data_IF_880223243732
#
_entry.id   IF_880223243732
#
_cell.length_a   1.000
_cell.length_b   1.000
_cell.length_c   1.000
_cell.angle_alpha   90.00
_cell.angle_beta   90.00
_cell.angle_gamma   90.00
#
_symmetry.space_group_name_H-M   'P 1'
#
loop_
_entity.id
_entity.type
_entity.pdbx_description
1 polymer ?
#
# COMPACT_ATOMS: atom_id res chain seq x y z
N UNK A 1 12.06 18.75 8.39
CA UNK A 1 11.46 18.27 7.09
C UNK A 1 11.71 16.40 6.81
N UNK A 2 12.64 15.98 7.32
CA UNK A 2 12.49 14.63 7.22
C UNK A 2 11.12 13.66 8.16
N UNK A 3 10.50 14.11 8.97
CA UNK A 3 9.41 13.95 9.35
C UNK A 3 7.99 14.00 8.78
N UNK A 4 8.36 15.16 8.09
CA UNK A 4 7.04 15.77 6.88
C UNK A 4 7.15 15.14 5.46
N UNK A 5 8.15 14.47 5.26
CA UNK A 5 8.43 13.68 3.85
C UNK A 5 8.02 11.83 3.97
N UNK A 6 8.19 11.77 5.49
CA UNK A 6 7.43 10.47 6.09
C UNK A 6 6.04 10.42 6.45
N UNK A 7 5.49 11.52 6.45
CA UNK A 7 3.84 11.62 6.60
C UNK A 7 3.19 11.70 5.09
N UNK A 8 3.66 12.43 4.61
CA UNK A 8 3.30 12.42 3.04
C UNK A 8 3.04 11.44 2.20
N UNK A 9 4.52 10.66 2.52
CA UNK A 9 4.49 9.39 1.54
C UNK A 9 3.74 8.20 2.00
N UNK A 10 3.53 8.13 3.37
CA UNK A 10 2.75 7.08 3.98
C UNK A 10 1.05 7.74 3.76
N UNK A 11 0.77 8.91 4.09
CA UNK A 11 -0.96 9.50 3.59
C UNK A 11 -1.20 9.25 1.96
N UNK A 12 -0.24 9.01 1.34
CA UNK A 12 -0.01 8.95 -0.23
C UNK A 12 -0.66 7.39 -0.57
N UNK A 13 0.19 6.07 0.53
CA UNK A 13 0.17 5.12 0.30
C UNK A 13 -1.66 4.66 1.06
N UNK A 14 -1.76 5.60 1.69
CA UNK A 14 -3.01 5.24 2.53
C UNK A 14 -4.52 5.82 1.53
N UNK A 15 -4.18 6.85 0.72
CA UNK A 15 -5.04 7.42 0.03
C UNK A 15 -5.23 6.66 -1.18
N UNK A 16 -3.99 6.12 -1.58
CA UNK A 16 -4.40 5.78 -3.38
C UNK A 16 -4.44 4.33 -3.36
N UNK A 17 -3.88 3.30 -2.00
CA UNK A 17 -3.72 1.97 -2.35
C UNK A 17 -4.62 1.12 -1.27
N UNK A 18 -4.59 1.70 -0.13
CA UNK A 18 -5.08 1.42 1.19
C UNK A 18 -6.64 1.75 1.61
N UNK A 19 -6.90 2.67 1.68
CA UNK A 19 -8.50 2.97 1.78
C UNK A 19 -9.63 2.66 0.82
N UNK A 20 -9.51 2.55 -0.80
CA UNK A 20 -9.95 2.18 -1.88
C UNK A 20 -10.23 0.81 -1.17
N UNK A 21 -9.69 -0.19 -0.43
CA UNK A 21 -9.55 -1.73 0.08
C UNK A 21 -10.76 -1.81 1.48
N UNK A 22 -10.12 -0.57 1.89
CA UNK A 22 -10.78 -0.39 3.98
C UNK A 22 -12.45 -0.28 3.28
N UNK A 23 -12.30 0.85 2.31
CA UNK A 23 -13.66 1.29 1.87
C UNK A 23 -14.82 0.45 0.95
N UNK A 24 -13.98 -0.72 0.66
CA UNK A 24 -14.78 -1.34 -0.38
C UNK A 24 -15.78 -2.74 0.30
N UNK A 25 -16.83 -2.25 0.09
CA UNK A 25 -17.99 -3.21 0.66
C UNK A 25 -18.48 -4.31 0.11
N UNK A 26 -18.69 -5.56 1.14
CA UNK A 26 -19.18 -6.91 1.16
C UNK A 26 -20.56 -7.05 0.36
N UNK A 27 -21.57 -6.30 -0.02
CA UNK A 27 -22.80 -6.29 -0.56
C UNK A 27 -22.28 -6.53 -2.01
N UNK A 28 -23.57 -7.54 -2.36
CA UNK A 28 -23.60 -7.68 -3.80
C UNK A 28 -22.29 -8.71 -4.16
N UNK A 29 -21.60 -9.19 -3.27
CA UNK A 29 -20.10 -10.32 -3.91
C UNK A 29 -20.50 -11.51 -3.30
N UNK A 30 -20.32 -12.48 -4.21
CA UNK A 30 -20.45 -13.93 -3.68
C UNK A 30 -19.51 -13.90 -2.15
N UNK A 31 -19.88 -15.82 -1.38
CA UNK A 31 -19.49 -15.73 -0.04
C UNK A 31 -17.55 -15.70 -0.17
N UNK A 32 -17.46 -16.59 -1.48
CA UNK A 32 -15.49 -16.53 -2.06
C UNK A 32 -15.51 -14.74 -1.88
N UNK A 33 -16.12 -14.26 -2.48
CA UNK A 33 -15.51 -12.54 -2.44
C UNK A 33 -15.40 -12.18 -1.11
N UNK A 34 -16.62 -12.31 -0.56
CA UNK A 34 -17.09 -11.45 0.86
C UNK A 34 -15.71 -12.08 1.71
N UNK A 35 -15.06 -13.55 1.99
CA UNK A 35 -13.97 -14.00 2.34
C UNK A 35 -12.74 -13.58 2.23
N UNK A 36 -12.21 -13.45 0.62
CA UNK A 36 -11.00 -12.48 0.40
C UNK A 36 -11.52 -11.37 0.52
N UNK A 37 -12.20 -10.71 0.53
CA UNK A 37 -12.16 -9.25 0.97
C UNK A 37 -12.26 -8.99 1.93
N UNK A 38 -12.76 -9.43 2.68
CA UNK A 38 -12.40 -9.91 4.73
C UNK A 38 -10.39 -9.65 4.90
N UNK A 39 -9.99 -10.93 3.78
CA UNK A 39 -8.68 -11.23 4.75
C UNK A 39 -7.76 -9.75 3.99
N UNK A 40 -8.19 -9.46 2.98
CA UNK A 40 -7.07 -8.39 1.75
C UNK A 40 -7.56 -7.14 3.33
N UNK A 41 -8.68 -6.83 3.78
CA UNK A 41 -8.90 -5.55 4.68
C UNK A 41 -7.99 -5.85 5.86
N UNK A 42 -8.10 -7.22 6.73
CA UNK A 42 -7.03 -7.17 7.67
C UNK A 42 -5.72 -7.38 7.40
N UNK A 43 -5.02 -7.36 6.63
CA UNK A 43 -3.73 -7.54 5.90
C UNK A 43 -3.46 -6.09 5.52
N UNK A 44 -4.23 -5.34 4.62
CA UNK A 44 -4.10 -3.90 4.76
C UNK A 44 -4.37 -3.05 6.08
N UNK A 45 -5.26 -3.29 7.02
CA UNK A 45 -4.77 -2.74 8.09
C UNK A 45 -3.47 -2.75 8.91
N UNK A 46 -2.71 -4.45 8.54
CA UNK A 46 -1.46 -4.67 9.04
C UNK A 46 -0.36 -3.91 8.29
N UNK A 47 -0.85 -3.37 7.45
CA UNK A 47 -0.15 -2.66 6.38
C UNK A 47 -0.05 -1.31 6.57
N UNK A 48 -0.94 -0.80 7.01
CA UNK A 48 -0.80 1.01 7.47
C UNK A 48 -0.74 0.93 8.73
N UNK A 49 -0.60 0.46 9.84
CA UNK A 49 0.09 0.15 10.97
C UNK A 49 1.78 0.30 10.41
N UNK A 50 2.17 -0.99 9.86
CA UNK A 50 3.68 -1.14 9.26
C UNK A 50 4.56 0.21 9.02
N UNK A 51 3.55 0.79 8.06
CA UNK A 51 4.24 1.98 7.28
C UNK A 51 4.39 3.29 7.79
N UNK A 52 3.03 3.27 9.61
CA UNK A 52 2.84 4.16 10.40
C UNK A 52 3.92 4.25 10.98
N UNK A 53 4.70 3.08 11.27
CA UNK A 53 5.98 2.85 12.31
C UNK A 53 7.08 2.94 11.94
N UNK A 54 7.53 3.09 10.21
CA UNK A 54 8.55 3.17 10.01
C UNK A 54 9.17 4.24 10.52
N UNK A 55 10.89 4.35 10.96
CA UNK A 55 11.84 5.50 11.57
C UNK A 55 11.55 6.69 10.49
N UNK A 56 11.40 6.45 9.34
CA UNK A 56 11.99 7.60 8.69
C UNK A 56 11.45 7.21 6.94
N UNK A 57 11.53 8.54 6.23
CA UNK A 57 10.64 8.13 4.72
C UNK A 57 11.26 7.76 3.72
N UNK A 58 12.86 7.02 4.23
CA UNK A 58 13.91 6.58 3.46
C UNK A 58 13.53 5.17 3.79
N UNK A 59 13.40 4.63 5.04
CA UNK A 59 12.36 3.50 5.46
C UNK A 59 11.06 3.27 4.55
N UNK A 60 10.17 4.07 4.15
CA UNK A 60 8.91 4.22 3.54
C UNK A 60 9.49 3.11 2.32
N UNK A 61 10.41 4.01 1.80
CA UNK A 61 10.37 3.88 -0.11
C UNK A 61 10.74 2.62 0.24
N UNK A 62 12.35 2.11 1.31
CA UNK A 62 12.73 0.98 0.84
C UNK A 62 12.19 -0.53 0.92
N UNK A 63 10.94 -0.20 2.14
CA UNK A 63 10.34 -1.24 2.71
C UNK A 63 9.14 -1.58 0.95
N UNK A 64 8.58 -0.62 0.93
CA UNK A 64 7.36 -0.03 -0.62
C UNK A 64 8.15 -1.03 -1.61
N UNK A 65 9.30 -0.61 -2.09
CA UNK A 65 10.25 -1.36 -3.04
C UNK A 65 9.85 -2.56 -2.78
N UNK A 66 10.39 -3.47 -1.86
CA UNK A 66 10.36 -4.58 -1.06
C UNK A 66 9.11 -5.24 -1.35
N UNK A 67 8.24 -4.77 -0.45
CA UNK A 67 6.84 -5.22 -1.05
C UNK A 67 6.23 -5.26 -2.23
N UNK A 68 6.85 -4.63 -3.37
CA UNK A 68 5.82 -4.77 -4.39
C UNK A 68 6.20 -6.00 -5.14
N UNK A 69 7.26 -6.97 -4.58
CA UNK A 69 7.87 -8.44 -5.44
C UNK A 69 7.83 -9.50 -4.66
N UNK A 70 7.56 -9.20 -2.91
CA UNK A 70 7.20 -9.99 -2.01
C UNK A 70 6.26 -11.04 -1.66
N UNK A 71 6.74 -12.48 -1.67
CA UNK A 71 5.79 -13.68 -1.71
C UNK A 71 4.65 -13.14 -0.56
N UNK A 72 4.42 -12.94 0.81
CA UNK A 72 3.64 -12.35 0.84
C UNK A 72 2.49 -11.15 -0.07
N UNK A 73 3.14 -10.62 -0.49
CA UNK A 73 2.08 -9.54 -1.38
C UNK A 73 1.73 -9.80 -2.35
N UNK A 74 2.43 -11.45 -3.21
CA UNK A 74 1.81 -12.23 -4.14
C UNK A 74 0.52 -12.57 -3.98
N UNK A 75 0.24 -12.80 -2.50
CA UNK A 75 -1.49 -13.88 -2.57
C UNK A 75 -2.22 -12.32 -2.47
N UNK A 76 -2.24 -11.18 -1.10
CA UNK A 76 -2.77 -9.95 -1.67
C UNK A 76 -3.11 -9.77 -2.83
N UNK A 77 -2.21 -9.50 -3.72
CA UNK A 77 -1.79 -8.76 -5.28
C UNK A 77 -3.20 -9.48 -5.87
N UNK A 78 -2.67 -11.15 -5.91
CA UNK A 78 -4.12 -11.98 -6.87
C UNK A 78 -5.14 -11.63 -6.08
N UNK A 79 -5.84 -11.20 -4.61
CA UNK A 79 -7.23 -10.95 -4.58
C UNK A 79 -7.88 -9.21 -4.51
N UNK A 80 -6.80 -8.88 -4.57
CA UNK A 80 -6.87 -7.53 -4.77
C UNK A 80 -7.28 -7.36 -6.50
N UNK A 81 -6.25 -7.76 -7.24
CA UNK A 81 -6.63 -7.60 -8.62
C UNK A 81 -8.03 -8.74 -8.80
N UNK A 82 -8.51 -9.53 -8.32
CA UNK A 82 -9.68 -10.75 -8.40
C UNK A 82 -11.22 -9.60 -7.92
N UNK A 83 -10.75 -8.78 -7.08
CA UNK A 83 -11.73 -8.04 -5.92
C UNK A 83 -11.83 -6.70 -6.93
N UNK A 84 -11.12 -6.32 -7.72
CA UNK A 84 -10.69 -5.15 -8.65
C UNK A 84 -10.42 -3.57 -8.05
N UNK A 85 -9.73 -4.11 -6.92
CA UNK A 85 -8.97 -3.41 -6.38
C UNK A 85 -7.38 -2.92 -6.24
N UNK A 86 -6.88 -1.82 -5.73
CA UNK A 86 -5.66 -0.81 -6.54
C UNK A 86 -4.79 -2.03 -5.23
N UNK A 87 -3.46 -2.18 -6.17
CA UNK A 87 -2.63 -2.74 -5.74
C UNK A 87 -1.25 -1.84 -5.37
N UNK A 88 -0.34 -2.26 -4.09
CA UNK A 88 0.94 -1.27 -4.60
C UNK A 88 1.42 -1.21 -5.64
N UNK A 89 1.75 -2.18 -7.09
CA UNK A 89 2.29 -2.15 -8.13
C UNK A 89 1.32 -0.97 -8.97
N UNK A 90 0.29 -0.99 -8.78
CA UNK A 90 -0.43 0.23 -9.73
C UNK A 90 -0.26 1.73 -9.58
N UNK A 91 0.10 1.60 -8.00
CA UNK A 91 0.82 3.16 -7.50
C UNK A 91 1.99 3.44 -7.68
N UNK A 92 3.05 2.24 -7.68
CA UNK A 92 4.62 2.36 -7.99
C UNK A 92 5.09 3.92 -8.37
N UNK A 93 4.98 3.98 -9.82
CA UNK A 93 5.46 4.97 -10.83
C UNK A 93 4.94 6.23 -10.10
N UNK A 94 3.78 6.63 -9.44
CA UNK A 94 3.18 7.70 -9.02
C UNK A 94 3.89 7.85 -7.73
N UNK A 95 3.97 6.67 -6.80
CA UNK A 95 4.72 7.00 -5.55
C UNK A 95 6.26 7.51 -5.71
N UNK A 96 7.18 6.80 -6.46
CA UNK A 96 8.44 6.99 -6.91
C UNK A 96 8.50 8.37 -7.43
N UNK A 97 7.84 8.55 -7.96
CA UNK A 97 7.38 10.51 -8.36
C UNK A 97 7.64 11.32 -7.24
N UNK A 98 6.52 10.91 -6.21
CA UNK A 98 6.51 11.86 -5.16
C UNK A 98 7.82 11.46 -4.09
N UNK A 99 8.43 10.51 -4.05
CA UNK A 99 9.43 10.18 -3.14
C UNK A 99 10.70 10.91 -4.00
N UNK A 100 10.74 11.10 -5.11
CA UNK A 100 11.51 12.10 -6.02
C UNK A 100 11.27 13.59 -5.19
N UNK A 101 9.94 14.05 -5.58
CA UNK A 101 9.73 15.60 -5.22
C UNK A 101 10.06 15.98 -3.80
N UNK A 102 10.07 14.70 -2.85
CA UNK A 102 10.57 14.99 -1.44
C UNK A 102 11.71 15.23 -1.24
N UNK A 103 12.71 15.04 -2.27
CA UNK A 103 13.75 14.95 -1.94
C UNK A 103 14.49 13.08 -1.35
N UNK A 104 13.93 12.10 -1.21
CA UNK A 104 13.81 11.08 -0.86
C UNK A 104 14.44 10.06 -1.45
N UNK A 105 14.31 10.03 -3.19
CA UNK A 105 14.74 9.49 -4.26
C UNK A 105 16.35 8.78 -3.80
N UNK A 106 16.57 7.46 -4.27
CA UNK A 106 17.62 6.89 -3.99
C UNK A 106 19.30 7.89 -4.32
N UNK A 107 19.67 7.55 -3.28
CA UNK A 107 21.43 8.07 -3.60
C UNK A 107 21.44 6.88 -4.93
N UNK A 108 22.36 7.92 -5.33
CA UNK A 108 22.72 7.07 -6.62
C UNK A 108 24.22 6.22 -6.15
#
# INVERSE_FOLDING_TARGET
MASDAKRQLVEFLIDRAFDPVMKAKPEGRSDSEKKKLKDVQDATRAEIERFKRYGSARDVVENFKRDLNSDPAKKVHAYLKALNLPTLNDIKDEFEAKASELGVGASK
#
